data_IF_825344311570
#
_entry.id   IF_825344311570
#
_cell.length_a   1.000
_cell.length_b   1.000
_cell.length_c   1.000
_cell.angle_alpha   90.00
_cell.angle_beta   90.00
_cell.angle_gamma   90.00
#
_symmetry.space_group_name_H-M   'P 1'
#
loop_
_entity.id
_entity.type
_entity.pdbx_description
1 polymer ?
#
# COMPACT_ATOMS: atom_id res chain seq x y z
N UNK A 1 11.66 13.34 69.66
CA UNK A 1 12.01 14.21 68.32
C UNK A 1 12.65 13.04 67.22
N UNK A 2 11.45 12.26 66.07
CA UNK A 2 11.79 11.62 64.99
C UNK A 2 12.38 12.67 63.90
N UNK A 3 13.08 13.08 63.24
CA UNK A 3 13.39 13.30 62.67
C UNK A 3 12.80 12.34 60.77
N UNK A 4 12.05 13.01 59.75
CA UNK A 4 11.53 12.50 59.00
C UNK A 4 12.50 12.02 57.82
N UNK A 5 12.90 10.80 57.47
CA UNK A 5 13.59 10.64 56.07
C UNK A 5 13.39 10.93 55.04
N UNK A 6 14.21 11.50 54.14
CA UNK A 6 13.95 11.56 52.74
C UNK A 6 13.64 10.51 51.76
N UNK A 7 12.55 11.02 50.79
CA UNK A 7 11.92 10.53 49.93
C UNK A 7 13.16 9.93 48.69
N UNK A 8 13.15 8.75 48.67
CA UNK A 8 13.97 8.41 47.50
C UNK A 8 13.90 9.29 46.05
N UNK A 9 15.33 9.27 45.91
CA UNK A 9 15.29 10.01 44.59
C UNK A 9 14.15 9.44 43.03
N UNK A 10 14.20 10.29 42.52
CA UNK A 10 13.11 9.45 40.88
C UNK A 10 14.45 8.94 40.58
N UNK A 11 14.16 7.35 40.05
CA UNK A 11 15.05 6.97 39.23
C UNK A 11 14.93 7.33 37.86
N UNK A 12 15.88 7.21 36.69
CA UNK A 12 16.43 7.28 35.47
C UNK A 12 14.78 6.84 35.10
N UNK A 13 13.91 7.38 34.81
CA UNK A 13 12.79 7.34 34.05
C UNK A 13 12.51 7.47 33.25
N UNK A 14 12.93 6.75 32.17
CA UNK A 14 12.54 6.09 30.77
C UNK A 14 12.37 7.54 30.10
N UNK A 15 13.89 7.35 29.68
CA UNK A 15 13.60 8.67 28.46
C UNK A 15 13.13 8.25 27.89
N UNK A 16 11.79 8.66 26.89
CA UNK A 16 10.90 8.48 26.16
C UNK A 16 11.50 8.84 25.37
N UNK A 17 12.28 7.97 23.99
CA UNK A 17 12.48 8.00 23.08
C UNK A 17 11.28 8.18 22.33
N UNK A 18 10.72 9.16 22.08
CA UNK A 18 9.78 9.60 21.06
C UNK A 18 10.59 8.70 19.92
N UNK A 19 10.16 8.17 19.23
CA UNK A 19 10.86 7.56 17.82
C UNK A 19 11.14 8.46 16.93
N UNK A 20 13.05 9.29 16.89
CA UNK A 20 13.43 9.85 16.43
C UNK A 20 13.80 9.53 14.96
N UNK A 21 13.16 9.99 14.04
CA UNK A 21 13.36 9.05 12.48
C UNK A 21 12.17 10.17 11.99
N UNK A 22 12.68 10.24 10.45
CA UNK A 22 12.29 10.81 9.60
C UNK A 22 10.65 10.10 8.93
N UNK A 23 9.82 10.85 9.37
CA UNK A 23 8.27 10.39 8.73
C UNK A 23 7.46 10.85 7.26
N UNK A 24 7.55 10.17 6.74
CA UNK A 24 7.10 10.19 5.18
C UNK A 24 5.08 9.97 5.72
N UNK A 25 4.54 10.81 4.97
CA UNK A 25 2.96 10.59 4.81
C UNK A 25 2.49 9.68 3.62
N UNK A 26 2.07 8.35 3.46
CA UNK A 26 2.22 7.69 2.86
C UNK A 26 1.33 8.43 1.64
N UNK A 27 0.00 9.43 1.43
CA UNK A 27 -0.10 10.07 1.14
C UNK A 27 0.30 10.89 0.09
N UNK A 28 1.52 11.40 0.36
CA UNK A 28 2.35 11.88 -0.27
C UNK A 28 3.24 11.58 -1.10
N UNK A 29 3.91 10.20 -0.42
CA UNK A 29 4.73 8.91 -1.59
C UNK A 29 3.93 8.80 -2.48
N UNK A 30 2.50 8.53 -2.49
CA UNK A 30 1.69 8.54 -3.63
C UNK A 30 1.76 9.33 -4.40
N UNK A 31 1.23 10.55 -4.16
CA UNK A 31 1.26 11.70 -4.86
C UNK A 31 2.62 11.79 -5.98
N UNK A 32 3.84 11.69 -5.28
CA UNK A 32 5.27 11.99 -5.84
C UNK A 32 5.66 10.90 -6.61
N UNK A 33 5.05 9.71 -6.78
CA UNK A 33 4.79 8.70 -7.34
C UNK A 33 3.83 8.92 -8.53
N UNK A 34 2.75 9.56 -8.42
CA UNK A 34 1.79 10.00 -9.36
C UNK A 34 2.41 11.28 -10.60
N UNK A 35 3.73 12.02 -9.78
CA UNK A 35 3.22 13.19 -10.82
C UNK A 35 4.65 12.66 -11.61
N UNK A 36 4.83 11.24 -11.32
CA UNK A 36 5.89 10.77 -12.57
C UNK A 36 5.17 10.08 -13.57
N UNK A 37 3.86 10.49 -13.34
CA UNK A 37 2.99 8.94 -14.23
C UNK A 37 1.97 10.03 -14.74
N UNK A 38 2.34 11.34 -15.75
CA UNK A 38 1.42 12.37 -16.26
C UNK A 38 0.06 11.75 -17.21
N UNK A 39 0.57 10.77 -18.53
CA UNK A 39 -0.39 10.49 -19.15
C UNK A 39 -1.61 9.24 -18.70
N UNK A 40 -1.20 8.82 -17.62
CA UNK A 40 -2.75 7.82 -16.94
C UNK A 40 -2.95 6.44 -18.00
N UNK A 41 -2.27 6.52 -19.06
CA UNK A 41 -2.59 5.23 -19.28
C UNK A 41 -0.95 4.20 -19.41
N UNK A 42 -0.13 4.48 -18.65
CA UNK A 42 0.77 3.94 -18.28
C UNK A 42 0.34 2.71 -17.49
N UNK A 43 -0.47 2.82 -16.42
CA UNK A 43 -1.43 2.08 -15.38
C UNK A 43 -1.72 0.82 -16.32
N UNK A 44 -2.18 0.84 -17.51
CA UNK A 44 -2.24 -0.45 -18.38
C UNK A 44 -1.27 -1.35 -18.22
N UNK A 45 0.00 -0.48 -19.03
CA UNK A 45 0.96 -1.49 -19.28
C UNK A 45 1.68 -2.31 -17.86
N UNK A 46 1.25 -1.38 -17.20
CA UNK A 46 1.90 -1.94 -15.28
C UNK A 46 1.32 -3.08 -15.14
N UNK A 47 -0.25 -2.92 -15.28
CA UNK A 47 -1.04 -4.15 -14.96
C UNK A 47 -1.03 -5.69 -15.78
N UNK A 48 -0.77 -5.14 -17.10
CA UNK A 48 0.22 -6.35 -18.20
C UNK A 48 1.51 -6.86 -17.48
N UNK A 49 2.46 -5.89 -17.48
CA UNK A 49 3.62 -6.01 -16.76
C UNK A 49 3.62 -6.67 -15.61
N UNK A 50 2.67 -6.86 -14.68
CA UNK A 50 2.52 -7.66 -13.45
C UNK A 50 1.84 -8.85 -13.98
N UNK A 51 0.71 -9.26 -15.34
CA UNK A 51 0.56 -9.79 -15.26
C UNK A 51 1.81 -10.84 -16.05
N UNK A 52 2.58 -10.24 -16.64
CA UNK A 52 3.42 -11.08 -17.63
C UNK A 52 4.71 -11.42 -16.55
N UNK A 53 4.91 -10.98 -15.56
CA UNK A 53 5.71 -11.50 -14.16
C UNK A 53 5.14 -12.53 -13.07
N UNK A 54 3.94 -12.64 -13.41
CA UNK A 54 2.61 -13.59 -12.62
C UNK A 54 2.98 -14.84 -13.78
N UNK A 55 3.09 -15.11 -15.06
CA UNK A 55 3.71 -15.79 -15.76
C UNK A 55 1.75 -16.25 -16.24
N UNK A 56 0.93 -14.61 -16.43
CA UNK A 56 -0.41 -15.45 -16.71
C UNK A 56 -0.29 -15.29 -18.44
N UNK A 57 -1.04 -15.77 -18.95
CA UNK A 57 -1.56 -16.43 -20.60
C UNK A 57 -2.72 -15.79 -20.97
N UNK A 58 -3.60 -14.70 -20.25
CA UNK A 58 -4.70 -14.12 -20.11
C UNK A 58 -4.63 -12.96 -19.59
N UNK A 59 -4.85 -11.43 -20.24
CA UNK A 59 -5.06 -9.80 -19.43
C UNK A 59 -6.73 -9.92 -20.08
N UNK A 60 -7.90 -9.72 -19.33
CA UNK A 60 -8.81 -8.71 -19.64
C UNK A 60 -8.81 -7.18 -19.03
N UNK A 61 -9.63 -6.40 -19.71
CA UNK A 61 -9.71 -4.96 -18.59
C UNK A 61 -10.95 -4.73 -19.56
N UNK A 62 -11.97 -4.59 -18.63
CA UNK A 62 -13.32 -4.83 -18.36
C UNK A 62 -13.78 -3.07 -17.87
N UNK A 63 -13.93 -2.30 -18.78
CA UNK A 63 -14.78 -0.82 -18.23
C UNK A 63 -16.20 -1.27 -17.60
N UNK A 64 -16.42 -1.41 -16.48
CA UNK A 64 -17.57 -1.76 -15.90
C UNK A 64 -18.22 -0.45 -15.77
N UNK A 65 -19.36 0.04 -16.08
CA UNK A 65 -20.29 0.50 -16.17
C UNK A 65 -21.31 0.76 -14.72
N UNK A 66 -21.62 -0.19 -14.03
CA UNK A 66 -22.43 -0.64 -13.26
C UNK A 66 -22.53 0.11 -12.21
N UNK A 67 -23.80 0.18 -11.36
CA UNK A 67 -23.72 1.27 -10.42
C UNK A 67 -24.19 -0.14 -9.37
N UNK A 68 -23.40 -0.33 -8.22
CA UNK A 68 -23.96 -1.36 -6.81
C UNK A 68 -24.94 -0.93 -6.04
N UNK A 69 -25.53 -1.37 -5.23
CA UNK A 69 -26.52 -1.38 -3.91
C UNK A 69 -25.44 -0.84 -2.63
N UNK A 70 -25.93 -0.21 -2.21
CA UNK A 70 -25.05 0.20 -0.73
C UNK A 70 -25.73 0.23 0.72
N UNK A 71 -26.78 -0.81 0.55
CA UNK A 71 -27.50 -1.69 1.80
C UNK A 71 -26.97 -2.51 2.46
N UNK A 72 -25.59 -3.03 1.97
CA UNK A 72 -25.53 -4.04 3.10
C UNK A 72 -23.44 -3.66 3.07
N UNK A 73 -22.96 -2.38 3.23
CA UNK A 73 -21.16 -2.31 3.05
C UNK A 73 -21.18 -2.20 4.47
N UNK A 74 -19.46 -2.93 4.74
CA UNK A 74 -19.00 -3.09 5.84
C UNK A 74 -18.86 -1.64 6.66
N UNK A 75 -18.87 -0.37 6.04
CA UNK A 75 -18.99 1.52 6.50
C UNK A 75 -19.78 2.02 5.21
N UNK A 76 -20.47 2.91 5.63
CA UNK A 76 -21.55 3.71 4.99
C UNK A 76 -20.36 4.22 4.19
N UNK A 77 -19.02 4.92 4.66
CA UNK A 77 -18.17 5.96 4.03
C UNK A 77 -17.82 5.08 2.98
N UNK A 78 -17.60 3.36 2.14
CA UNK A 78 -17.45 2.78 1.07
C UNK A 78 -19.01 2.99 -0.15
N UNK A 79 -20.07 3.82 0.66
CA UNK A 79 -21.46 4.18 -0.48
C UNK A 79 -20.71 4.32 -1.99
N UNK A 80 -20.03 5.80 -1.79
CA UNK A 80 -18.91 6.41 -2.90
C UNK A 80 -18.13 5.47 -3.62
N UNK A 81 -17.46 4.35 -3.28
CA UNK A 81 -17.20 3.15 -4.25
C UNK A 81 -17.45 2.41 -5.23
N UNK A 82 -19.33 2.34 -4.68
CA UNK A 82 -19.76 1.04 -5.30
C UNK A 82 -20.36 1.64 -7.36
N UNK A 83 -19.81 2.74 -8.03
CA UNK A 83 -20.21 3.28 -9.09
C UNK A 83 -19.38 2.16 -9.94
N UNK A 84 -19.21 2.79 -11.65
CA UNK A 84 -18.49 2.55 -12.18
C UNK A 84 -16.89 2.46 -12.05
N UNK A 85 -16.26 1.27 -12.48
CA UNK A 85 -14.94 0.59 -12.01
C UNK A 85 -14.19 0.00 -13.17
N UNK A 86 -12.77 0.45 -13.62
CA UNK A 86 -12.43 -0.28 -14.13
C UNK A 86 -11.83 -1.75 -13.89
N UNK A 87 -12.38 -2.76 -14.06
CA UNK A 87 -11.93 -4.32 -13.90
C UNK A 87 -10.24 -4.99 -15.01
N UNK A 88 -9.59 -5.05 -14.00
CA UNK A 88 -8.04 -5.93 -14.65
C UNK A 88 -8.54 -7.54 -13.73
N UNK A 89 -8.50 -8.23 -15.30
CA UNK A 89 -8.42 -9.81 -14.72
C UNK A 89 -6.69 -10.23 -15.65
N UNK A 90 -6.36 -11.29 -14.98
CA UNK A 90 -4.98 -12.24 -15.26
C UNK A 90 -5.42 -13.42 -14.78
N UNK A 91 -4.92 -14.58 -15.49
CA UNK A 91 -5.57 -15.88 -15.03
C UNK A 91 -4.11 -16.59 -14.09
N UNK A 92 -2.92 -15.57 -13.53
CA UNK A 92 -2.09 -16.32 -12.42
C UNK A 92 -2.89 -15.72 -11.35
N UNK A 93 -2.56 -17.27 -10.61
CA UNK A 93 -2.95 -17.10 -9.00
C UNK A 93 -2.20 -15.93 -8.17
N UNK A 94 -2.12 -15.37 -7.29
CA UNK A 94 -1.15 -14.52 -6.62
C UNK A 94 -0.70 -15.83 -5.31
N UNK A 95 0.35 -15.40 -4.98
CA UNK A 95 1.73 -16.13 -4.08
C UNK A 95 1.26 -15.46 -2.83
N UNK A 96 1.57 -16.51 -1.53
CA UNK A 96 1.25 -15.34 -0.03
C UNK A 96 2.89 -14.38 -0.31
N UNK A 97 3.85 -14.45 -1.34
CA UNK A 97 4.79 -13.43 -1.02
C UNK A 97 3.71 -11.84 -2.25
N UNK A 98 3.33 -12.74 -3.19
CA UNK A 98 2.32 -11.62 -3.99
C UNK A 98 1.45 -10.82 -2.53
N UNK A 99 0.92 -11.39 -1.41
CA UNK A 99 0.04 -10.40 -0.73
C UNK A 99 1.11 -9.76 0.27
N UNK A 100 2.08 -9.94 0.24
CA UNK A 100 2.69 -9.29 1.43
C UNK A 100 3.33 -8.23 0.53
N UNK A 101 3.68 -8.19 -0.84
CA UNK A 101 4.24 -7.42 -1.68
C UNK A 101 3.14 -6.02 -1.64
N UNK A 102 2.21 -6.85 -2.35
CA UNK A 102 1.21 -5.38 -2.62
C UNK A 102 0.55 -4.50 -1.57
N UNK A 103 0.90 -5.32 -0.02
CA UNK A 103 0.76 -4.15 0.88
C UNK A 103 1.52 -3.51 1.38
N UNK A 104 3.17 -3.33 0.61
CA UNK A 104 4.01 -2.72 1.35
C UNK A 104 4.06 -1.67 -0.19
N UNK A 105 4.05 -0.48 0.35
CA UNK A 105 3.56 0.85 -0.71
C UNK A 105 5.13 1.24 -0.64
N UNK A 106 5.70 1.36 -1.60
CA UNK A 106 6.84 2.06 -1.57
C UNK A 106 8.23 1.21 -1.21
N UNK A 107 8.04 -0.45 -0.69
CA UNK A 107 8.96 -1.22 -0.06
C UNK A 107 9.38 -2.32 -1.19
N UNK A 108 9.42 -1.61 -2.38
CA UNK A 108 10.03 -2.56 -3.70
C UNK A 108 11.62 -3.32 -3.67
N UNK A 109 11.69 -5.05 -2.78
CA UNK A 109 12.69 -5.35 -2.30
C UNK A 109 13.42 -5.93 -3.77
N UNK A 110 13.06 -5.58 -4.76
CA UNK A 110 13.94 -5.89 -6.15
C UNK A 110 15.00 -5.55 -6.50
N UNK A 111 15.60 -5.29 -5.25
CA UNK A 111 17.22 -4.83 -5.54
C UNK A 111 17.47 -6.59 -6.11
N UNK A 112 17.47 -7.35 -6.47
CA UNK A 112 18.59 -8.69 -6.58
C UNK A 112 17.36 -9.27 -7.99
N UNK A 113 16.51 -8.91 -8.59
CA UNK A 113 15.95 -9.08 -9.65
C UNK A 113 16.14 -8.88 -10.96
N UNK A 114 17.02 -8.39 -11.58
CA UNK A 114 17.44 -7.48 -12.89
C UNK A 114 16.03 -7.95 -14.18
N UNK A 115 15.56 -8.79 -14.21
CA UNK A 115 14.60 -9.19 -14.54
C UNK A 115 13.31 -8.96 -14.72
N UNK A 116 12.81 -8.73 -13.44
CA UNK A 116 11.20 -8.22 -13.09
C UNK A 116 11.14 -6.55 -13.27
N UNK A 117 11.26 -5.89 -14.58
CA UNK A 117 11.08 -4.96 -14.83
C UNK A 117 9.91 -3.55 -14.61
N UNK A 118 9.50 -3.96 -13.32
CA UNK A 118 8.31 -3.30 -12.78
C UNK A 118 9.39 -2.26 -11.75
N UNK A 119 9.17 -1.12 -12.33
CA UNK A 119 9.85 0.00 -11.66
C UNK A 119 9.78 0.39 -10.06
N UNK A 120 8.19 -0.23 -9.24
CA UNK A 120 8.34 0.23 -8.04
C UNK A 120 7.26 -1.13 -7.79
N UNK A 121 7.51 -2.68 -7.94
CA UNK A 121 7.12 -3.46 -7.14
C UNK A 121 8.11 -4.26 -6.19
#
# INVERSE_FOLDING_TARGET
MEFPMPAPAPGPDSILLEDFGQKVDLTRRIREVLLNYPEGTTVLKELIQNADDAGATKVCLCLDRRVHGSESLLSEKLAQWQGPALLAYNNAEFTEEDFVSISRIGGSNKHGQAWKTGRFG
#
